data_IF_302750670724
#
_entry.id   IF_302750670724
#
_cell.length_a   1.000
_cell.length_b   1.000
_cell.length_c   1.000
_cell.angle_alpha   90.00
_cell.angle_beta   90.00
_cell.angle_gamma   90.00
#
_symmetry.space_group_name_H-M   'P 1'
#
loop_
_entity.id
_entity.type
_entity.pdbx_description
1 polymer ?
#
# COMPACT_ATOMS: atom_id res chain seq x y z
N UNK A 1 -12.57 -3.54 -12.97
CA UNK A 1 -12.61 -2.53 -14.05
C UNK A 1 -13.11 -1.84 -14.24
N UNK A 2 -14.67 -1.50 -14.46
CA UNK A 2 -15.94 -0.54 -14.37
C UNK A 2 -15.53 0.60 -13.36
N UNK A 3 -15.60 0.05 -12.43
CA UNK A 3 -15.26 1.09 -10.94
C UNK A 3 -14.12 1.64 -11.04
N UNK A 4 -12.69 1.17 -11.40
CA UNK A 4 -11.91 1.60 -11.78
C UNK A 4 -11.86 3.06 -12.86
N UNK A 5 -12.47 2.37 -14.04
CA UNK A 5 -12.18 3.41 -15.11
C UNK A 5 -13.62 4.39 -15.05
N UNK A 6 -14.48 4.13 -13.49
CA UNK A 6 -15.63 5.68 -13.32
C UNK A 6 -14.74 6.30 -12.84
N UNK A 7 -13.94 5.64 -11.90
CA UNK A 7 -13.70 6.95 -10.79
C UNK A 7 -12.68 7.72 -11.27
N UNK A 8 -11.73 7.06 -12.59
CA UNK A 8 -10.35 7.80 -13.19
C UNK A 8 -11.19 9.01 -14.28
N UNK A 9 -12.58 8.89 -14.82
CA UNK A 9 -13.30 9.63 -15.34
C UNK A 9 -14.10 10.95 -14.63
N UNK A 10 -14.42 10.63 -13.25
CA UNK A 10 -15.30 11.20 -12.57
C UNK A 10 -14.31 11.93 -11.15
N UNK A 11 -12.78 11.96 -11.27
CA UNK A 11 -12.14 11.86 -9.87
C UNK A 11 -12.35 12.56 -9.07
N UNK A 12 -13.13 13.42 -9.07
CA UNK A 12 -13.52 14.56 -7.91
C UNK A 12 -14.70 14.03 -7.03
N UNK A 13 -15.74 13.44 -8.20
CA UNK A 13 -17.11 13.22 -8.27
C UNK A 13 -16.65 11.85 -7.04
N UNK A 14 -15.67 11.14 -6.95
CA UNK A 14 -15.47 9.93 -6.40
C UNK A 14 -14.71 10.31 -5.01
N UNK A 15 -13.79 11.22 -4.96
CA UNK A 15 -13.05 11.79 -3.62
C UNK A 15 -14.13 12.10 -2.53
N UNK A 16 -14.84 12.75 -2.88
CA UNK A 16 -16.12 13.69 -2.64
C UNK A 16 -16.97 12.44 -1.78
N UNK A 17 -17.46 11.47 -2.50
CA UNK A 17 -17.90 10.25 -2.19
C UNK A 17 -17.35 9.72 -1.33
N UNK A 18 -16.07 9.63 -1.55
CA UNK A 18 -15.25 8.67 -0.31
C UNK A 18 -14.88 9.39 0.81
N UNK A 19 -15.04 10.55 0.71
CA UNK A 19 -14.55 11.39 2.47
C UNK A 19 -15.99 12.21 2.98
N UNK A 20 -17.13 11.96 2.06
CA UNK A 20 -18.60 11.73 2.59
C UNK A 20 -18.59 10.26 3.48
N UNK A 21 -18.28 9.46 2.22
CA UNK A 21 -18.69 8.00 2.87
C UNK A 21 -17.94 7.35 4.32
N UNK A 22 -16.56 8.27 4.38
CA UNK A 22 -15.77 7.80 5.88
C UNK A 22 -16.34 8.64 7.04
N UNK A 23 -16.50 10.41 6.36
CA UNK A 23 -17.69 11.21 8.04
C UNK A 23 -18.51 10.36 8.06
N UNK A 24 -19.26 9.86 7.12
CA UNK A 24 -20.89 9.58 7.56
C UNK A 24 -20.56 8.05 8.30
N UNK A 25 -19.66 7.25 8.41
CA UNK A 25 -19.51 5.97 9.02
C UNK A 25 -18.71 5.87 10.04
N UNK A 26 -17.92 6.91 10.49
CA UNK A 26 -17.33 7.45 11.44
C UNK A 26 -17.93 8.75 12.14
N UNK A 27 -19.29 9.17 12.03
CA UNK A 27 -19.54 10.82 12.26
C UNK A 27 -19.98 9.65 14.49
N UNK A 28 -20.32 8.76 14.92
CA UNK A 28 -20.43 8.06 15.86
C UNK A 28 -19.33 7.61 16.94
N UNK A 29 -17.95 7.72 16.49
CA UNK A 29 -16.77 7.91 17.61
C UNK A 29 -17.09 8.90 18.10
N UNK A 30 -15.72 8.77 19.25
CA UNK A 30 -15.40 9.81 19.53
C UNK A 30 -14.89 11.21 19.01
N UNK A 31 -13.84 10.91 18.28
CA UNK A 31 -13.47 11.31 17.38
C UNK A 31 -14.35 12.41 16.35
N UNK A 32 -15.59 11.25 15.91
CA UNK A 32 -16.50 11.96 15.07
C UNK A 32 -17.58 13.03 15.65
N UNK A 33 -17.83 12.34 17.22
CA UNK A 33 -18.19 13.67 17.99
C UNK A 33 -17.70 14.73 18.28
N UNK A 34 -16.20 14.84 18.45
CA UNK A 34 -15.20 15.92 18.81
C UNK A 34 -15.26 17.23 17.78
N UNK A 35 -15.26 16.45 16.44
CA UNK A 35 -15.06 17.00 15.10
C UNK A 35 -16.66 17.65 14.73
N UNK A 36 -17.50 17.03 14.94
CA UNK A 36 -18.85 17.21 14.31
C UNK A 36 -19.13 17.14 12.98
N UNK A 37 -18.70 15.30 12.60
CA UNK A 37 -18.24 15.18 11.65
C UNK A 37 -19.68 15.09 10.74
N UNK A 38 -20.91 14.95 11.36
CA UNK A 38 -22.11 15.11 10.99
C UNK A 38 -22.67 16.12 10.26
N UNK A 39 -22.14 17.73 10.52
CA UNK A 39 -21.94 18.78 10.09
C UNK A 39 -21.13 19.02 8.61
N UNK A 40 -20.06 17.97 8.74
CA UNK A 40 -19.40 18.47 7.18
C UNK A 40 -19.76 18.45 6.09
N UNK A 41 -19.89 18.52 4.79
CA UNK A 41 -20.55 18.55 4.25
C UNK A 41 -19.55 19.05 2.68
N UNK A 42 -18.29 19.50 2.75
CA UNK A 42 -17.13 19.86 1.98
C UNK A 42 -16.35 20.05 2.57
N UNK A 43 -14.81 19.96 1.33
CA UNK A 43 -13.17 20.10 1.76
C UNK A 43 -12.88 21.33 2.46
N UNK A 44 -13.70 22.78 2.43
CA UNK A 44 -13.19 23.94 3.04
C UNK A 44 -14.19 23.77 4.46
N UNK A 45 -14.98 22.97 4.67
CA UNK A 45 -15.59 22.49 6.32
C UNK A 45 -14.41 21.95 6.78
N UNK A 46 -14.19 20.81 6.42
CA UNK A 46 -13.25 19.12 6.66
C UNK A 46 -12.21 19.84 6.61
N UNK A 47 -11.70 20.82 6.31
CA UNK A 47 -9.95 21.02 6.39
C UNK A 47 -9.87 21.95 7.44
N UNK A 48 -10.59 22.66 7.71
CA UNK A 48 -10.46 23.73 8.76
C UNK A 48 -11.25 23.39 10.12
N UNK A 49 -12.28 22.29 10.17
CA UNK A 49 -12.29 21.83 11.53
C UNK A 49 -11.43 20.61 12.06
N UNK A 50 -11.07 19.81 11.21
CA UNK A 50 -9.91 18.73 11.64
C UNK A 50 -8.63 19.55 11.18
N UNK A 51 -8.00 18.88 12.30
CA UNK A 51 -6.39 19.03 11.78
C UNK A 51 -5.63 18.17 11.40
N UNK A 52 -4.41 18.51 10.26
CA UNK A 52 -3.53 18.04 10.19
C UNK A 52 -2.41 17.08 11.68
N UNK A 53 -2.35 15.53 11.06
CA UNK A 53 -2.57 14.78 12.06
C UNK A 53 -1.06 14.30 11.47
N UNK A 54 0.34 13.82 12.21
CA UNK A 54 0.93 12.78 12.19
C UNK A 54 0.58 11.89 13.09
N UNK A 55 1.83 10.38 13.25
CA UNK A 55 1.47 9.61 13.91
C UNK A 55 1.75 10.18 15.43
N UNK A 56 2.50 10.85 15.95
CA UNK A 56 2.85 11.54 17.40
C UNK A 56 1.31 12.00 17.97
N UNK A 57 0.33 12.06 17.23
CA UNK A 57 -0.96 13.35 17.58
C UNK A 57 -1.91 12.27 17.53
N UNK A 58 -1.83 10.95 17.20
CA UNK A 58 -3.17 9.70 16.76
C UNK A 58 -2.90 9.04 17.73
N UNK A 59 -1.14 8.80 18.22
CA UNK A 59 -0.82 7.58 19.05
C UNK A 59 -1.45 7.56 20.32
N UNK A 60 -2.28 8.38 21.15
CA UNK A 60 -3.01 7.77 22.15
C UNK A 60 -4.23 7.21 21.82
N UNK A 61 -5.18 7.66 20.81
CA UNK A 61 -6.00 7.21 20.45
C UNK A 61 -6.08 5.82 20.13
N UNK A 62 -4.74 5.16 19.14
CA UNK A 62 -4.25 4.31 18.83
C UNK A 62 -3.80 3.42 19.49
N UNK A 63 -3.27 3.61 20.60
CA UNK A 63 -3.03 3.19 21.71
C UNK A 63 -4.46 2.19 22.43
N UNK A 64 -5.14 3.17 22.94
CA UNK A 64 -6.53 2.66 23.51
C UNK A 64 -7.20 1.92 23.02
N UNK A 65 -7.36 1.90 21.51
CA UNK A 65 -8.30 0.94 20.66
C UNK A 65 -6.75 -0.21 19.99
N UNK A 66 -5.69 -0.19 20.11
CA UNK A 66 -5.21 -1.39 20.69
C UNK A 66 -5.30 -2.10 21.84
N UNK A 67 -5.00 -1.06 22.77
CA UNK A 67 -5.93 -1.94 23.72
C UNK A 67 -7.42 -2.50 23.87
N UNK A 68 -8.10 -2.19 23.00
CA UNK A 68 -9.82 -3.18 22.94
C UNK A 68 -10.45 -2.08 22.81
N UNK A 69 -10.47 -0.79 22.98
CA UNK A 69 -11.37 -0.14 22.88
C UNK A 69 -12.31 0.12 21.66
N UNK A 70 -13.29 0.33 21.33
CA UNK A 70 -14.04 0.99 20.69
C UNK A 70 -14.70 2.01 19.86
N UNK A 71 -14.83 2.36 18.74
CA UNK A 71 -15.53 3.84 18.69
C UNK A 71 -14.51 5.08 18.82
N UNK A 72 -13.30 4.86 18.52
CA UNK A 72 -12.25 6.03 19.05
C UNK A 72 -12.05 6.59 17.97
N UNK A 73 -11.34 6.27 16.78
CA UNK A 73 -11.18 6.66 15.41
C UNK A 73 -11.42 6.29 14.77
N UNK A 74 -12.13 5.09 14.21
CA UNK A 74 -12.84 4.35 13.75
C UNK A 74 -14.30 3.33 14.02
N UNK A 75 -15.36 3.39 13.59
CA UNK A 75 -16.73 2.43 14.28
C UNK A 75 -15.87 0.83 14.45
N UNK A 76 -15.96 0.53 15.61
CA UNK A 76 -15.99 -0.85 16.26
C UNK A 76 -14.79 -1.00 16.83
N UNK A 77 -14.45 -2.02 17.02
CA UNK A 77 -13.11 -2.76 17.48
C UNK A 77 -12.57 -2.79 16.06
N UNK A 78 -10.96 -2.51 16.29
CA UNK A 78 -10.19 -2.84 15.53
C UNK A 78 -9.15 -3.86 15.84
N UNK A 79 -8.91 -5.06 15.46
CA UNK A 79 -8.22 -6.12 15.96
C UNK A 79 -6.68 -6.36 15.36
N UNK A 80 -6.49 -5.70 14.21
CA UNK A 80 -5.03 -5.91 13.49
C UNK A 80 -4.18 -4.38 13.26
N UNK A 81 -3.34 -4.37 14.04
CA UNK A 81 -2.25 -3.25 13.82
C UNK A 81 -0.87 -3.33 13.14
N UNK A 82 -0.98 -2.90 11.96
CA UNK A 82 0.47 -3.08 10.76
C UNK A 82 1.42 -2.24 11.70
N UNK A 83 2.70 -2.71 12.19
CA UNK A 83 4.07 -2.56 12.19
C UNK A 83 4.50 -1.56 10.97
N UNK A 84 4.69 -0.36 11.55
CA UNK A 84 5.78 0.54 10.23
C UNK A 84 6.69 0.75 11.17
N UNK A 85 7.89 0.52 9.99
CA UNK A 85 9.53 1.21 10.63
C UNK A 85 9.21 2.85 9.87
N UNK A 86 8.40 3.58 11.57
CA UNK A 86 8.77 4.79 11.07
C UNK A 86 10.38 5.39 11.22
N UNK A 87 10.71 6.29 9.84
CA UNK A 87 12.20 6.51 10.20
C UNK A 87 12.87 7.72 11.11
N UNK A 88 12.63 8.05 11.82
CA UNK A 88 12.57 9.15 12.41
C UNK A 88 13.00 9.37 13.98
N UNK A 89 12.55 7.99 14.47
CA UNK A 89 12.57 7.57 16.76
C UNK A 89 12.53 6.69 16.86
N UNK A 90 13.12 5.50 15.98
CA UNK A 90 13.45 4.16 16.38
C UNK A 90 12.18 3.63 16.94
N UNK A 91 10.98 3.91 17.03
CA UNK A 91 9.63 3.29 17.69
C UNK A 91 8.85 3.06 16.65
N UNK A 92 8.51 1.95 16.71
CA UNK A 92 7.25 1.41 15.33
C UNK A 92 6.44 1.79 15.80
N UNK A 93 5.49 2.75 14.59
CA UNK A 93 4.27 2.85 14.50
C UNK A 93 3.43 1.67 14.33
N UNK A 94 2.17 1.38 14.87
CA UNK A 94 0.55 1.06 15.14
C UNK A 94 -0.31 1.36 14.00
N UNK A 95 -0.26 1.05 12.64
CA UNK A 95 -1.29 1.79 11.70
C UNK A 95 -2.67 0.63 12.06
N UNK A 96 -3.59 1.22 12.07
CA UNK A 96 -4.81 0.42 12.39
C UNK A 96 -5.43 -0.07 10.97
N UNK A 97 -5.27 -1.13 11.29
CA UNK A 97 -5.74 -2.25 9.92
C UNK A 97 -7.47 -2.59 9.98
N UNK A 98 -8.49 -1.78 9.82
CA UNK A 98 -10.20 -2.24 9.75
C UNK A 98 -10.55 -3.30 8.90
N UNK A 99 -11.37 -3.79 9.34
CA UNK A 99 -11.86 -5.10 7.98
C UNK A 99 -12.18 -4.15 6.88
N UNK A 100 -13.18 -2.38 7.17
CA UNK A 100 -12.68 -2.11 5.71
C UNK A 100 -11.72 -1.95 5.03
N UNK A 101 -10.50 -1.51 5.32
CA UNK A 101 -9.56 -1.68 5.17
C UNK A 101 -8.79 -2.67 4.10
N UNK A 102 -8.96 -3.77 4.79
CA UNK A 102 -9.02 -5.14 4.20
C UNK A 102 -9.14 -5.28 2.76
N UNK A 103 -10.80 -5.04 3.03
CA UNK A 103 -11.35 -5.27 1.80
C UNK A 103 -11.23 -4.20 0.96
N UNK A 104 -11.95 -3.00 1.02
CA UNK A 104 -12.01 -1.95 0.33
C UNK A 104 -10.54 -1.05 -0.17
N UNK A 105 -9.19 -1.26 0.20
CA UNK A 105 -8.34 -0.68 0.21
C UNK A 105 -7.36 -1.73 -0.04
N UNK A 106 -7.05 -2.69 0.39
CA UNK A 106 -5.44 -3.52 0.41
C UNK A 106 -6.08 -5.05 -1.00
N UNK A 107 -7.25 -5.67 -0.62
CA UNK A 107 -7.58 -6.52 -1.60
C UNK A 107 -8.35 -5.47 -2.35
N UNK A 108 -8.98 -4.56 -2.58
CA UNK A 108 -8.81 -3.73 -4.06
C UNK A 108 -8.05 -2.91 -4.42
N UNK A 109 -6.91 -2.70 -4.32
CA UNK A 109 -5.67 -2.36 -5.10
C UNK A 109 -5.22 -3.79 -5.69
N UNK A 110 -4.53 -4.82 -4.87
CA UNK A 110 -4.75 -6.20 -5.22
C UNK A 110 -5.96 -6.49 -6.85
N UNK A 111 -6.81 -6.68 -6.60
CA UNK A 111 -8.03 -6.93 -7.65
C UNK A 111 -7.43 -5.87 -8.72
N UNK A 112 -7.50 -4.33 -8.42
CA UNK A 112 -8.04 -3.75 -9.56
C UNK A 112 -6.75 -4.12 -10.78
N UNK A 113 -5.25 -4.43 -9.95
CA UNK A 113 -3.66 -4.71 -10.62
C UNK A 113 -4.09 -5.85 -10.91
N UNK A 114 -4.82 -6.61 -10.60
CA UNK A 114 -4.89 -8.10 -11.45
C UNK A 114 -5.93 -8.06 -12.70
N UNK A 115 -6.86 -7.15 -12.51
CA UNK A 115 -8.02 -7.16 -13.82
C UNK A 115 -7.31 -6.02 -14.27
N UNK A 116 -6.16 -4.82 -14.44
CA UNK A 116 -5.32 -4.29 -15.41
C UNK A 116 -4.56 -5.53 -16.08
N UNK A 117 -3.90 -5.96 -14.99
CA UNK A 117 -3.14 -7.13 -16.16
C UNK A 117 -3.29 -7.95 -16.88
N UNK A 118 -4.44 -8.72 -16.61
CA UNK A 118 -5.64 -9.38 -17.63
C UNK A 118 -6.20 -8.93 -18.65
N UNK A 119 -6.47 -7.67 -18.63
CA UNK A 119 -7.40 -6.70 -19.50
C UNK A 119 -5.98 -6.56 -20.43
N UNK A 120 -5.34 -6.06 -20.26
CA UNK A 120 -3.67 -5.50 -21.54
C UNK A 120 -3.08 -7.23 -21.88
N UNK A 121 -3.09 -8.38 -20.93
CA UNK A 121 -2.98 -9.57 -21.14
C UNK A 121 -4.18 -10.57 -21.16
N UNK A 122 -4.65 -10.80 -22.14
CA UNK A 122 -6.43 -11.36 -22.32
C UNK A 122 -5.88 -12.98 -22.50
N UNK A 123 -4.79 -13.40 -22.79
CA UNK A 123 -4.23 -14.68 -23.33
C UNK A 123 -3.33 -15.27 -21.73
N UNK A 124 -3.40 -14.37 -20.56
CA UNK A 124 -2.38 -14.64 -19.74
C UNK A 124 -2.29 -15.93 -19.18
N UNK A 125 -1.84 -16.58 -18.44
CA UNK A 125 -1.66 -18.07 -17.99
C UNK A 125 -1.66 -17.96 -16.38
N UNK A 126 -1.47 -16.96 -16.03
CA UNK A 126 -1.19 -16.20 -14.50
C UNK A 126 -2.09 -17.39 -13.60
N UNK A 127 -3.40 -18.01 -13.84
CA UNK A 127 -4.37 -19.19 -12.74
C UNK A 127 -4.31 -20.62 -13.27
N UNK A 128 -3.19 -20.85 -13.93
CA UNK A 128 -2.36 -22.04 -14.19
C UNK A 128 -1.12 -22.71 -13.64
N UNK A 129 -0.75 -21.47 -12.66
CA UNK A 129 0.19 -21.67 -11.91
C UNK A 129 0.42 -20.70 -10.14
N UNK A 130 1.01 -20.78 -9.33
CA UNK A 130 1.11 -20.29 -8.52
C UNK A 130 1.86 -18.93 -8.46
N UNK A 131 1.15 -17.82 -7.56
CA UNK A 131 1.36 -16.61 -7.12
C UNK A 131 2.89 -16.71 -5.80
N UNK A 132 3.85 -16.38 -6.20
CA UNK A 132 4.75 -16.62 -5.45
C UNK A 132 4.44 -15.08 -4.60
N UNK A 133 4.09 -15.44 -3.11
CA UNK A 133 4.38 -14.19 -2.62
C UNK A 133 5.52 -14.03 -1.48
N UNK A 134 6.07 -12.57 -1.51
CA UNK A 134 7.34 -12.76 -0.55
C UNK A 134 6.82 -11.33 0.63
N UNK A 135 6.49 -11.94 1.94
CA UNK A 135 6.02 -10.55 2.68
C UNK A 135 7.42 -11.19 3.44
N UNK A 136 7.21 -9.82 4.67
CA UNK A 136 7.89 -9.67 5.47
C UNK A 136 8.33 -10.82 6.73
N UNK A 137 9.41 -11.06 7.91
CA UNK A 137 9.27 -12.03 8.72
C UNK A 137 9.06 -11.43 10.34
N UNK A 138 7.19 -11.05 10.36
CA UNK A 138 7.14 -10.44 11.42
C UNK A 138 6.19 -12.09 12.40
N UNK A 139 6.33 -11.94 13.94
CA UNK A 139 5.59 -12.42 14.88
C UNK A 139 4.37 -11.62 14.67
N UNK A 140 2.87 -12.35 14.88
CA UNK A 140 1.30 -11.54 14.98
C UNK A 140 1.86 -11.53 16.54
N UNK A 141 2.50 -10.51 17.31
CA UNK A 141 2.03 -10.00 18.27
C UNK A 141 0.76 -9.67 19.10
N UNK A 142 0.62 -10.89 20.19
CA UNK A 142 -0.98 -10.57 20.78
C UNK A 142 -0.72 -9.22 21.73
N UNK A 143 -1.68 -8.32 21.71
CA UNK A 143 -1.75 -7.41 22.69
C UNK A 143 -3.14 -7.36 22.92
N UNK A 144 -3.30 -7.91 24.39
CA UNK A 144 -5.02 -7.69 24.85
C UNK A 144 -5.92 -9.18 23.60
N UNK A 145 -6.68 -7.94 22.96
CA UNK A 145 -7.90 -8.39 22.08
C UNK A 145 -6.99 -8.32 20.85
N UNK A 146 -5.83 -7.74 20.61
CA UNK A 146 -5.36 -6.73 19.05
C UNK A 146 -4.55 -7.85 18.71
N UNK A 147 -3.72 -7.94 17.54
CA UNK A 147 -2.42 -8.30 16.95
C UNK A 147 -1.81 -7.05 16.04
N UNK A 148 -0.90 -7.69 16.27
CA UNK A 148 -0.16 -6.61 15.80
C UNK A 148 1.14 -7.33 15.11
N UNK A 149 1.70 -6.76 13.89
CA UNK A 149 2.78 -7.65 12.91
C UNK A 149 2.68 -7.09 11.84
N UNK A 150 3.46 -7.52 10.59
CA UNK A 150 3.61 -6.85 9.19
C UNK A 150 2.43 -6.79 8.51
N UNK A 151 2.24 -6.17 7.95
CA UNK A 151 0.58 -5.81 6.68
C UNK A 151 0.71 -7.00 5.88
N UNK A 152 1.67 -7.38 5.54
CA UNK A 152 1.85 -8.54 4.69
C UNK A 152 1.33 -9.78 5.47
N UNK A 153 1.49 -9.98 6.75
CA UNK A 153 0.87 -11.28 7.69
C UNK A 153 -0.47 -11.09 7.78
N UNK A 154 -0.96 -10.01 8.39
CA UNK A 154 -2.15 -9.50 8.58
C UNK A 154 -3.10 -9.75 7.35
N UNK A 155 -2.44 -9.29 5.92
CA UNK A 155 -3.13 -9.45 4.94
C UNK A 155 -3.49 -11.01 4.11
N UNK A 156 -2.66 -12.04 4.70
CA UNK A 156 -2.33 -13.75 4.92
C UNK A 156 -3.37 -13.95 5.48
N UNK A 157 -3.67 -13.92 6.75
CA UNK A 157 -4.73 -14.09 7.44
C UNK A 157 -6.03 -13.91 7.14
N UNK A 158 -6.43 -12.92 6.33
CA UNK A 158 -7.65 -12.33 6.02
C UNK A 158 -8.08 -12.73 4.67
N UNK A 159 -6.99 -13.28 4.13
CA UNK A 159 -7.28 -13.79 2.64
C UNK A 159 -8.35 -14.79 2.25
N UNK A 160 -8.68 -14.81 1.26
CA UNK A 160 -10.39 -16.12 0.45
C UNK A 160 -9.07 -16.82 0.20
N UNK A 161 -9.66 -18.63 0.90
CA UNK A 161 -9.07 -19.51 1.00
C UNK A 161 -9.16 -20.08 -0.33
N UNK A 162 -9.70 -19.77 -1.55
CA UNK A 162 -9.55 -19.99 -2.82
C UNK A 162 -7.89 -19.16 -3.52
N UNK A 163 -8.05 -18.22 -3.14
CA UNK A 163 -6.69 -17.60 -2.90
C UNK A 163 -5.41 -17.81 -2.45
N UNK A 164 -5.67 -18.31 -1.27
CA UNK A 164 -4.29 -19.36 -1.12
C UNK A 164 -4.01 -20.32 -1.39
N UNK A 165 -5.11 -21.20 -1.66
CA UNK A 165 -4.79 -21.98 -2.81
C UNK A 165 -4.01 -21.86 -4.05
N UNK A 166 -4.25 -20.44 -4.57
CA UNK A 166 -3.24 -20.11 -5.57
C UNK A 166 -2.31 -19.29 -5.18
N UNK A 167 -1.45 -19.55 -4.07
CA UNK A 167 -0.05 -18.65 -3.94
C UNK A 167 1.03 -19.90 -3.23
N UNK A 168 1.79 -19.36 -3.08
CA UNK A 168 3.56 -20.12 -2.97
C UNK A 168 3.95 -19.03 -1.88
N UNK A 169 4.89 -19.47 -0.87
CA UNK A 169 5.05 -20.58 -0.70
C UNK A 169 3.45 -20.98 0.88
N UNK A 170 3.28 -22.00 1.58
CA UNK A 170 2.62 -22.10 2.52
C UNK A 170 2.07 -21.13 3.27
N UNK A 171 1.14 -21.14 4.08
CA UNK A 171 1.16 -20.16 4.89
C UNK A 171 1.66 -20.02 6.31
N UNK A 172 2.46 -21.10 6.77
CA UNK A 172 2.92 -21.89 7.29
C UNK A 172 4.43 -21.16 7.54
N UNK A 173 4.97 -21.60 6.18
CA UNK A 173 6.00 -20.87 5.84
C UNK A 173 6.06 -19.52 5.76
N UNK A 174 5.21 -18.75 4.76
CA UNK A 174 5.05 -17.21 4.89
C UNK A 174 5.41 -16.52 6.32
N UNK A 175 4.75 -17.69 7.31
CA UNK A 175 4.45 -16.48 8.27
C UNK A 175 6.07 -16.72 9.62
N UNK A 176 6.96 -17.94 8.72
CA UNK A 176 8.17 -17.64 9.43
C UNK A 176 8.90 -16.73 9.83
N UNK A 177 9.50 -16.73 11.09
CA UNK A 177 9.73 -15.44 11.81
C UNK A 177 11.67 -15.29 11.33
N UNK A 178 12.60 -16.10 11.14
CA UNK A 178 14.24 -16.09 11.25
C UNK A 178 13.91 -16.10 9.32
N UNK A 179 14.53 -14.95 9.04
CA UNK A 179 14.46 -14.63 7.83
C UNK A 179 15.10 -15.70 6.29
N UNK A 180 16.71 -15.95 7.74
CA UNK A 180 17.23 -16.82 6.50
C UNK A 180 16.56 -18.34 6.43
N UNK A 181 16.17 -19.07 7.69
CA UNK A 181 15.19 -19.95 7.77
C UNK A 181 13.89 -20.33 6.73
N UNK A 182 13.08 -19.09 6.87
CA UNK A 182 12.27 -18.98 5.89
C UNK A 182 12.74 -18.97 5.36
N UNK A 183 13.40 -18.17 3.99
CA UNK A 183 13.81 -18.20 2.47
C UNK A 183 14.50 -19.21 2.00
N UNK A 184 15.01 -20.32 2.78
CA UNK A 184 15.52 -21.97 2.70
C UNK A 184 14.05 -23.07 2.57
N UNK A 185 12.90 -22.37 3.49
CA UNK A 185 12.01 -23.10 3.13
C UNK A 185 10.99 -22.89 2.09
N UNK A 186 11.05 -21.64 1.87
CA UNK A 186 10.52 -20.94 0.89
C UNK A 186 11.41 -21.83 -0.65
N UNK A 187 12.43 -21.73 -1.19
CA UNK A 187 13.36 -22.76 -1.91
C UNK A 187 12.60 -24.35 -1.52
N UNK A 188 12.89 -24.43 -1.03
CA UNK A 188 11.77 -26.19 -0.71
C UNK A 188 10.47 -26.20 -1.03
N UNK A 189 10.22 -25.08 -0.63
CA UNK A 189 8.35 -25.40 -1.42
C UNK A 189 7.96 -25.11 -3.00
N UNK A 190 9.13 -24.24 -3.51
CA UNK A 190 8.69 -23.38 -4.58
C UNK A 190 9.63 -23.96 -6.16
N UNK A 191 10.67 -24.04 -5.79
CA UNK A 191 11.85 -24.40 -6.79
C UNK A 191 10.69 -25.52 -7.83
N UNK A 192 10.34 -26.21 -7.58
CA UNK A 192 9.43 -27.48 -8.40
C UNK A 192 8.19 -27.13 -8.80
N UNK A 193 7.52 -26.21 -8.47
CA UNK A 193 6.70 -25.65 -8.59
C UNK A 193 6.09 -24.79 -9.94
N UNK A 194 4.90 -24.79 -10.61
CA UNK A 194 4.59 -23.88 -11.85
C UNK A 194 4.22 -22.51 -11.41
N UNK A 195 5.07 -21.67 -11.57
CA UNK A 195 5.62 -20.20 -10.44
C UNK A 195 4.56 -19.62 -11.86
N UNK A 196 4.02 -18.84 -11.89
CA UNK A 196 3.54 -18.05 -13.12
C UNK A 196 3.43 -16.50 -12.65
N UNK A 197 3.83 -16.21 -11.24
CA UNK A 197 3.95 -14.66 -10.67
C UNK A 197 4.55 -14.68 -9.29
N UNK A 198 5.27 -13.10 -9.27
CA UNK A 198 5.69 -12.60 -8.21
C UNK A 198 4.96 -11.51 -7.61
N UNK A 199 4.88 -11.61 -6.21
CA UNK A 199 3.97 -10.32 -5.57
C UNK A 199 4.85 -10.56 -3.83
N UNK A 200 4.91 -8.66 -4.18
CA UNK A 200 5.85 -8.18 -2.80
C UNK A 200 7.54 -6.94 -3.28
N UNK A 201 8.08 -7.03 -2.08
CA UNK A 201 8.99 -5.83 -2.08
C UNK A 201 10.10 -6.60 -3.01
N UNK A 202 10.87 -5.31 -4.17
CA UNK A 202 11.45 -5.62 -4.71
C UNK A 202 12.98 -6.04 -4.11
N UNK A 203 13.47 -5.66 -3.16
CA UNK A 203 14.73 -5.51 -2.48
C UNK A 203 14.62 -7.29 -1.90
N UNK A 204 13.46 -7.50 -1.27
CA UNK A 204 13.65 -9.13 -1.02
C UNK A 204 13.53 -10.13 -1.69
N UNK A 205 12.96 -10.35 -2.66
CA UNK A 205 12.62 -10.97 -4.17
C UNK A 205 14.03 -11.16 -4.68
N UNK A 206 14.61 -10.02 -4.89
CA UNK A 206 16.48 -9.84 -5.49
C UNK A 206 17.43 -10.82 -4.38
N UNK A 207 17.20 -11.17 -3.13
CA UNK A 207 17.93 -12.08 -1.96
C UNK A 207 16.87 -13.40 -2.92
N UNK A 208 15.87 -13.84 -2.47
CA UNK A 208 15.30 -14.71 -3.21
C UNK A 208 15.53 -15.58 -4.40
N UNK A 209 15.82 -14.36 -5.34
CA UNK A 209 16.77 -14.78 -6.57
C UNK A 209 17.99 -15.43 -6.94
N UNK A 210 18.72 -14.35 -5.96
CA UNK A 210 20.06 -15.04 -5.92
C UNK A 210 20.40 -16.36 -5.79
N UNK A 211 19.48 -16.71 -4.35
CA UNK A 211 19.52 -18.14 -4.01
C UNK A 211 19.14 -19.22 -4.68
N UNK A 212 17.67 -18.92 -5.05
CA UNK A 212 17.14 -20.05 -6.43
C UNK A 212 18.31 -20.24 -7.78
N UNK A 213 18.66 -19.30 -8.13
CA UNK A 213 19.92 -19.68 -8.96
C UNK A 213 21.06 -20.42 -8.40
N UNK A 214 21.73 -19.69 -7.37
CA UNK A 214 22.55 -20.68 -6.66
C UNK A 214 21.85 -22.07 -6.40
N UNK A 215 21.37 -22.83 -6.32
CA UNK A 215 20.82 -23.34 -5.28
C UNK A 215 20.34 -24.88 -7.33
N UNK A 216 19.84 -24.11 -7.85
CA UNK A 216 19.40 -24.34 -8.88
C UNK A 216 20.42 -25.08 -10.11
N UNK A 217 21.34 -23.65 -10.17
CA UNK A 217 22.30 -23.80 -11.14
C UNK A 217 22.26 -22.82 -12.49
N UNK A 218 20.66 -22.39 -13.08
CA UNK A 218 20.01 -21.36 -13.53
C UNK A 218 20.94 -20.25 -14.21
N UNK A 219 20.64 -20.11 -15.25
CA UNK A 219 21.42 -18.56 -15.25
C UNK A 219 20.57 -17.10 -15.57
N UNK A 220 18.89 -18.04 -15.24
CA UNK A 220 17.53 -16.94 -15.14
C UNK A 220 16.58 -17.56 -14.96
N UNK A 221 15.59 -16.83 -14.30
CA UNK A 221 14.47 -17.76 -13.48
C UNK A 221 13.47 -18.41 -14.47
N UNK A 222 13.16 -18.41 -15.73
CA UNK A 222 12.67 -18.27 -16.61
C UNK A 222 13.38 -19.67 -17.25
N UNK A 223 14.44 -20.42 -16.54
CA UNK A 223 14.77 -21.64 -16.82
C UNK A 223 14.12 -22.34 -15.57
N UNK A 224 13.78 -22.19 -14.70
CA UNK A 224 13.28 -22.61 -13.54
C UNK A 224 12.06 -22.36 -13.66
N UNK A 225 11.43 -21.57 -14.20
CA UNK A 225 9.62 -21.34 -13.91
C UNK A 225 9.44 -20.48 -15.13
N UNK A 226 9.13 -21.57 -16.54
CA UNK A 226 9.25 -21.22 -17.92
C UNK A 226 7.49 -20.24 -18.11
N UNK A 227 7.06 -20.45 -16.59
CA UNK A 227 5.57 -20.04 -17.53
C UNK A 227 5.64 -18.80 -16.28
N UNK A 228 6.41 -17.98 -16.17
CA UNK A 228 6.39 -16.70 -15.26
C UNK A 228 6.17 -15.71 -16.09
N UNK A 229 5.05 -14.94 -15.76
CA UNK A 229 4.67 -13.69 -16.31
C UNK A 229 4.31 -12.28 -16.37
N UNK A 230 4.26 -12.61 -14.31
CA UNK A 230 4.01 -11.04 -14.30
C UNK A 230 4.99 -10.97 -12.24
N UNK A 231 5.71 -9.85 -12.59
CA UNK A 231 6.09 -9.60 -11.18
C UNK A 231 5.32 -7.92 -11.07
N UNK A 232 4.62 -8.48 -10.00
CA UNK A 232 3.83 -7.15 -9.46
C UNK A 232 4.55 -6.80 -8.21
N UNK A 233 5.12 -5.19 -8.22
CA UNK A 233 6.35 -5.37 -7.02
C UNK A 233 6.18 -3.50 -6.49
N UNK A 234 6.25 -3.83 -5.38
CA UNK A 234 6.29 -2.20 -4.74
C UNK A 234 7.10 -2.24 -3.47
N UNK A 235 7.39 -0.99 -2.65
CA UNK A 235 7.71 -0.79 -1.70
C UNK A 235 9.03 -0.05 -1.21
N UNK A 236 9.53 0.12 -2.80
CA UNK A 236 10.89 0.49 -2.67
C UNK A 236 11.11 1.41 -4.33
N UNK A 237 11.58 2.50 -4.52
CA UNK A 237 12.00 2.87 -5.85
C UNK A 237 12.55 1.43 -6.46
N UNK A 238 11.90 1.29 -7.99
CA UNK A 238 12.21 0.06 -8.70
C UNK A 238 13.13 0.38 -9.40
N UNK A 239 13.14 2.02 -10.09
CA UNK A 239 13.95 2.25 -11.41
C UNK A 239 15.92 1.79 -11.24
N UNK A 240 16.16 1.86 -9.94
CA UNK A 240 18.09 1.29 -10.08
C UNK A 240 17.91 -0.28 -9.70
N UNK A 241 17.25 -0.46 -9.36
CA UNK A 241 16.68 -2.36 -9.55
C UNK A 241 16.75 -2.74 -10.97
N UNK A 242 16.19 -1.85 -11.73
CA UNK A 242 15.26 -2.87 -13.31
C UNK A 242 16.73 -3.30 -13.90
N UNK A 243 17.51 -2.62 -14.53
CA UNK A 243 18.41 -3.43 -15.36
C UNK A 243 19.05 -4.62 -14.37
N UNK A 244 18.79 -5.06 -13.16
CA UNK A 244 19.02 -6.35 -12.35
C UNK A 244 17.88 -7.63 -12.48
N UNK A 245 16.98 -6.79 -12.31
CA UNK A 245 15.56 -7.74 -12.66
C UNK A 245 15.66 -8.22 -13.99
N UNK A 246 15.78 -7.36 -15.01
CA UNK A 246 15.80 -7.73 -16.45
C UNK A 246 17.06 -9.05 -16.96
N UNK A 247 17.71 -8.75 -16.28
CA UNK A 247 18.96 -9.71 -16.50
C UNK A 247 18.19 -11.02 -15.81
N UNK A 248 17.61 -11.03 -14.66
CA UNK A 248 17.11 -12.15 -13.90
C UNK A 248 15.96 -13.20 -14.47
N UNK A 249 15.03 -11.77 -15.58
CA UNK A 249 14.09 -12.79 -16.25
C UNK A 249 14.32 -11.92 -17.55
N UNK A 250 14.92 -12.60 -18.40
CA UNK A 250 15.24 -12.04 -19.63
C UNK A 250 13.91 -12.05 -20.74
N UNK A 251 13.96 -10.68 -21.51
CA UNK A 251 13.24 -10.78 -22.37
C UNK A 251 11.72 -9.78 -22.27
N UNK A 252 10.89 -10.67 -23.22
CA UNK A 252 9.73 -9.52 -22.65
C UNK A 252 8.34 -10.29 -22.15
N UNK A 253 8.38 -11.87 -21.61
CA UNK A 253 7.70 -12.58 -21.06
C UNK A 253 7.29 -12.07 -20.46
N UNK A 254 8.04 -11.66 -18.87
CA UNK A 254 7.78 -11.00 -17.60
C UNK A 254 7.08 -9.35 -17.58
N UNK A 255 5.48 -9.33 -17.48
CA UNK A 255 5.20 -7.83 -17.33
C UNK A 255 5.97 -7.38 -15.49
N UNK A 256 6.33 -6.30 -15.64
CA UNK A 256 6.94 -5.76 -13.95
C UNK A 256 5.74 -4.46 -14.09
N UNK A 257 4.92 -4.87 -12.85
CA UNK A 257 4.06 -4.00 -12.32
C UNK A 257 4.34 -3.14 -11.31
N UNK A 258 4.55 -2.03 -11.62
CA UNK A 258 5.07 -1.17 -9.92
C UNK A 258 3.86 -0.59 -9.23
N UNK A 259 3.57 -0.67 -7.90
CA UNK A 259 2.49 -0.41 -7.10
C UNK A 259 2.77 0.15 -5.62
N UNK A 260 2.03 1.23 -5.54
CA UNK A 260 2.50 1.96 -4.13
C UNK A 260 1.45 1.87 -3.54
N UNK A 261 1.78 0.89 -2.07
CA UNK A 261 0.93 0.62 -1.11
C UNK A 261 1.99 0.55 0.29
N UNK A 262 1.20 0.96 1.46
CA UNK A 262 2.25 0.67 2.47
C UNK A 262 1.12 0.47 3.68
N UNK A 263 1.78 0.17 5.04
CA UNK A 263 0.82 -0.10 6.51
C UNK A 263 -0.22 0.68 6.20
N UNK A 264 -0.58 2.00 6.08
CA UNK A 264 -1.59 3.29 5.88
C UNK A 264 -3.18 2.83 4.87
N UNK A 265 -2.54 2.30 3.51
CA UNK A 265 -3.16 1.80 2.66
C UNK A 265 -2.48 1.39 0.71
N UNK A 266 -3.54 1.28 0.46
CA UNK A 266 -2.98 0.92 -1.35
C UNK A 266 -3.43 2.21 -1.91
N UNK A 267 -2.32 2.65 -2.63
CA UNK A 267 -2.45 4.35 -3.30
C UNK A 267 -2.48 4.64 -4.94
N UNK A 268 -1.46 3.52 -5.28
CA UNK A 268 -1.58 3.48 -6.80
C UNK A 268 -1.09 2.32 -7.48
N UNK A 269 -0.84 1.87 -8.45
CA UNK A 269 -0.82 0.81 -9.80
C UNK A 269 -0.54 1.64 -10.79
N UNK A 270 0.35 0.73 -11.58
CA UNK A 270 1.02 1.04 -13.36
C UNK A 270 0.28 0.39 -13.57
N UNK A 271 -0.99 0.80 -14.21
CA UNK A 271 -2.09 0.78 -15.28
C UNK A 271 -1.68 0.30 -16.97
N UNK A 272 -0.30 1.34 -16.90
CA UNK A 272 0.38 1.21 -18.65
C UNK A 272 1.82 0.92 -18.09
N UNK A 273 2.78 -0.21 -18.13
CA UNK A 273 3.49 -0.53 -18.14
C UNK A 273 4.12 0.90 -19.34
N UNK A 274 4.11 1.44 -20.45
CA UNK A 274 4.79 2.00 -21.24
C UNK A 274 4.20 3.77 -20.88
N UNK A 275 3.94 3.36 -19.76
CA UNK A 275 3.79 5.54 -19.51
C UNK A 275 4.42 4.94 -17.88
N UNK A 276 5.05 6.14 -18.21
CA UNK A 276 5.65 7.12 -16.82
C UNK A 276 4.51 6.95 -15.51
N UNK A 277 5.00 6.41 -14.60
CA UNK A 277 3.86 6.74 -13.28
C UNK A 277 2.87 5.67 -13.18
N UNK A 278 2.17 5.98 -11.56
CA UNK A 278 1.00 4.97 -11.39
C UNK A 278 0.12 6.22 -11.33
N UNK A 279 -1.16 4.95 -11.87
CA UNK A 279 -2.94 5.21 -11.69
C UNK A 279 -2.93 5.89 -10.52
N UNK A 280 -3.19 6.57 -9.69
CA UNK A 280 -4.04 6.93 -8.52
C UNK A 280 -5.24 6.46 -8.43
N UNK A 281 -5.73 5.55 -7.05
CA UNK A 281 -6.38 4.76 -6.65
C UNK A 281 -7.45 6.01 -6.04
N UNK A 282 -8.75 6.78 -6.53
CA UNK A 282 -9.24 7.58 -6.40
C UNK A 282 -11.00 6.60 -5.46
N UNK A 283 -11.15 5.72 -5.74
CA UNK A 283 -11.89 5.25 -4.54
C UNK A 283 -11.99 3.94 -3.67
N UNK A 284 -10.77 3.45 -3.05
CA UNK A 284 -10.33 2.92 -2.57
C UNK A 284 -10.43 3.53 -1.06
N UNK A 285 -11.40 3.56 -0.70
CA UNK A 285 -11.61 3.90 1.07
C UNK A 285 -10.38 4.77 1.47
N UNK A 286 -10.04 5.32 0.65
CA UNK A 286 -9.00 6.57 0.67
C UNK A 286 -9.08 7.90 0.34
N UNK A 287 -9.47 9.08 0.98
CA UNK A 287 -9.33 10.50 0.91
C UNK A 287 -8.36 11.46 0.32
N UNK A 288 -7.72 11.79 -0.01
CA UNK A 288 -6.47 12.34 -0.38
C UNK A 288 -6.15 14.02 -0.31
N UNK A 289 -5.50 14.92 0.12
CA UNK A 289 -5.44 15.90 0.20
C UNK A 289 -3.74 16.16 0.12
N UNK A 290 -3.49 17.32 -0.74
CA UNK A 290 -1.88 17.34 -1.09
C UNK A 290 -1.49 18.84 -0.44
N UNK A 291 -0.26 18.45 0.26
CA UNK A 291 0.91 19.76 0.30
C UNK A 291 2.02 20.16 -0.50
N UNK A 292 1.80 21.33 -1.38
CA UNK A 292 2.88 21.45 -1.87
C UNK A 292 3.88 21.56 -1.73
N UNK A 293 5.25 20.98 -1.75
CA UNK A 293 6.59 21.02 -0.84
C UNK A 293 6.70 22.25 -0.53
N UNK A 294 6.69 23.63 -1.21
CA UNK A 294 7.25 24.75 -1.27
C UNK A 294 6.32 25.39 -0.17
N UNK A 295 5.26 24.92 0.21
CA UNK A 295 4.64 25.71 1.54
C UNK A 295 4.51 24.41 3.01
N UNK A 296 5.33 23.67 2.54
CA UNK A 296 5.30 22.60 3.45
C UNK A 296 6.21 23.03 4.66
N UNK A 297 5.60 22.95 6.15
CA UNK A 297 5.49 23.03 7.55
C UNK A 297 4.84 22.39 8.52
N UNK A 298 4.79 20.94 8.19
CA UNK A 298 4.86 19.89 8.50
C UNK A 298 2.89 19.98 9.37
N UNK A 299 2.31 20.20 9.96
CA UNK A 299 1.17 19.82 10.75
C UNK A 299 0.73 21.41 10.97
N UNK A 300 1.09 22.42 10.35
CA UNK A 300 0.68 24.12 10.08
C UNK A 300 0.76 23.78 8.58
N UNK A 301 0.87 23.08 7.83
CA UNK A 301 0.48 23.55 6.49
C UNK A 301 -0.78 23.69 6.13
N UNK A 302 -0.60 24.48 4.74
CA UNK A 302 -2.37 24.33 4.19
C UNK A 302 -2.47 23.20 3.12
N UNK A 303 -3.43 22.35 3.11
CA UNK A 303 -3.91 21.39 2.03
C UNK A 303 -4.69 22.06 0.81
N UNK A 304 -4.12 21.11 -0.29
CA UNK A 304 -4.79 21.39 -1.76
C UNK A 304 -5.84 20.29 -1.63
N UNK A 305 -7.29 20.07 -2.66
CA UNK A 305 -7.76 18.87 -2.72
C UNK A 305 -7.62 18.47 -4.06
N UNK A 306 -7.09 16.99 -4.73
CA UNK A 306 -7.27 16.75 -6.11
C UNK A 306 -7.36 17.85 -6.94
N UNK A 307 -8.59 18.29 -6.96
CA UNK A 307 -9.02 19.48 -8.03
C UNK A 307 -8.08 20.72 -8.07
N UNK A 308 -6.48 21.20 -7.41
CA UNK A 308 -6.04 21.86 -7.72
C UNK A 308 -4.39 21.30 -7.77
N UNK A 309 -4.49 19.84 -8.13
CA UNK A 309 -3.03 19.52 -8.17
C UNK A 309 -2.36 20.08 -9.53
N UNK A 310 -0.94 20.32 -9.45
CA UNK A 310 -0.40 20.87 -10.83
C UNK A 310 0.71 19.78 -11.42
N UNK A 311 0.83 19.59 -12.35
CA UNK A 311 1.68 18.71 -13.16
C UNK A 311 2.67 19.39 -13.08
N UNK A 312 3.88 18.34 -12.48
CA UNK A 312 5.13 18.56 -12.17
C UNK A 312 5.53 19.09 -10.97
N UNK A 313 4.71 19.48 -10.34
CA UNK A 313 4.83 20.18 -8.60
C UNK A 313 5.24 18.86 -7.97
N UNK A 314 5.62 18.68 -6.77
CA UNK A 314 5.86 17.96 -5.98
C UNK A 314 4.90 17.94 -4.54
N UNK A 315 4.59 17.34 -4.12
CA UNK A 315 3.45 17.23 -3.12
C UNK A 315 3.71 16.39 -2.02
N UNK A 316 3.38 16.51 -0.64
CA UNK A 316 3.10 15.60 0.61
C UNK A 316 2.07 14.97 0.39
N UNK A 317 1.89 14.26 0.93
CA UNK A 317 0.51 13.70 0.62
C UNK A 317 0.02 13.33 2.07
N UNK A 318 -1.36 13.67 1.91
CA UNK A 318 -2.35 13.90 3.42
C UNK A 318 -3.25 12.56 3.11
N UNK A 319 -3.45 11.90 3.91
CA UNK A 319 -4.60 10.91 3.82
C UNK A 319 -5.75 10.82 4.78
N UNK A 320 -6.99 10.35 4.65
CA UNK A 320 -7.85 9.87 5.27
C UNK A 320 -8.28 8.89 5.40
N UNK A 321 -8.31 8.12 6.24
CA UNK A 321 -8.58 6.38 5.75
C UNK A 321 -9.50 5.98 6.12
N UNK A 322 -10.11 4.84 5.90
CA UNK A 322 -11.20 3.66 6.39
C UNK A 322 -10.54 2.67 7.76
N UNK A 323 -9.29 2.75 7.92
CA UNK A 323 -8.72 2.61 9.01
C UNK A 323 -8.47 3.65 10.17
N UNK A 324 -9.30 4.63 10.28
CA UNK A 324 -9.35 5.66 11.20
C UNK A 324 -8.19 6.70 11.53
N UNK A 325 -7.08 7.20 10.59
CA UNK A 325 -6.71 7.90 10.52
C UNK A 325 -6.91 8.88 9.45
N UNK A 326 -7.21 10.40 10.21
CA UNK A 326 -7.63 11.26 9.68
C UNK A 326 -6.52 12.67 9.32
N UNK A 327 -6.81 13.07 8.11
CA UNK A 327 -5.77 13.93 8.04
C UNK A 327 -4.67 13.94 8.54
N UNK A 328 -3.84 12.57 7.89
CA UNK A 328 -2.89 12.03 8.20
C UNK A 328 -1.70 12.70 6.94
N UNK A 329 -0.34 13.01 7.87
CA UNK A 329 0.53 13.17 6.94
C UNK A 329 1.56 11.72 6.67
N UNK A 330 1.45 11.14 5.55
CA UNK A 330 1.69 10.02 5.19
C UNK A 330 3.47 10.32 5.37
N UNK A 331 3.84 11.16 5.12
CA UNK A 331 5.28 10.96 5.25
C UNK A 331 5.90 10.75 3.56
N UNK A 332 5.22 10.80 2.81
CA UNK A 332 5.63 10.37 1.22
C UNK A 332 5.65 11.55 0.51
N UNK A 333 6.11 11.73 -0.46
CA UNK A 333 6.02 12.57 -1.46
C UNK A 333 6.10 12.24 -2.93
N UNK A 334 5.36 12.91 -4.01
CA UNK A 334 4.28 12.50 -5.14
C UNK A 334 4.90 13.95 -6.11
N UNK A 335 5.35 13.37 -7.63
CA UNK A 335 4.70 14.45 -7.94
C UNK A 335 3.61 13.59 -9.30
N UNK A 336 3.14 15.14 -10.15
CA UNK A 336 1.76 14.38 -10.46
C UNK A 336 2.19 14.75 -12.21
N UNK A 337 2.16 13.63 -12.81
CA UNK A 337 2.41 13.41 -13.77
C UNK A 337 1.35 13.67 -15.19
N UNK A 338 0.25 13.29 -14.93
CA UNK A 338 -1.29 13.54 -15.18
C UNK A 338 -2.20 13.90 -14.14
N UNK A 339 -2.78 14.54 -14.70
CA UNK A 339 -4.22 14.83 -13.84
C UNK A 339 -5.81 14.38 -14.63
N UNK A 340 -5.50 13.79 -15.73
CA UNK A 340 -6.50 12.79 -16.63
C UNK A 340 -6.22 11.77 -17.14
N UNK A 341 -5.95 10.74 -16.64
CA UNK A 341 -6.65 9.73 -15.69
C UNK A 341 -5.07 10.75 -14.25
N UNK A 342 -5.63 10.31 -13.57
CA UNK A 342 -4.66 11.01 -12.42
C UNK A 342 -3.16 10.42 -11.98
N UNK A 343 -2.34 10.60 -12.68
CA UNK A 343 -1.20 9.97 -12.49
C UNK A 343 -0.01 10.25 -11.77
N UNK A 344 0.41 9.52 -10.35
CA UNK A 344 1.52 9.98 -9.46
C UNK A 344 3.06 9.05 -10.08
N UNK A 345 4.58 9.50 -9.69
CA UNK A 345 5.38 9.24 -9.07
C UNK A 345 5.73 9.81 -8.15
N UNK A 346 6.17 8.55 -7.31
CA UNK A 346 6.90 8.40 -6.00
C UNK A 346 8.13 9.70 -6.17
N UNK A 347 8.78 10.70 -5.35
CA UNK A 347 9.57 11.34 -5.33
C UNK A 347 10.41 11.08 -4.02
N UNK A 348 9.93 11.13 -3.07
CA UNK A 348 10.99 10.81 -1.57
C UNK A 348 10.18 10.72 -0.82
N UNK A 349 10.38 11.10 0.21
CA UNK A 349 9.82 11.56 1.89
C UNK A 349 9.99 12.75 2.26
N UNK A 350 9.22 12.90 3.26
CA UNK A 350 8.55 14.76 3.38
C UNK A 350 10.57 14.53 4.52
N UNK A 351 10.80 13.97 5.20
CA UNK A 351 11.58 14.11 6.02
C UNK A 351 12.88 14.60 5.86
N UNK A 352 13.37 14.25 4.33
CA UNK A 352 14.62 14.15 3.74
C UNK A 352 14.72 16.06 3.12
N UNK A 353 13.83 16.69 2.57
CA UNK A 353 13.39 18.08 2.44
C UNK A 353 13.48 18.71 4.03
N UNK A 354 12.91 18.56 5.12
CA UNK A 354 13.47 19.27 6.28
C UNK A 354 14.59 19.09 6.36
N UNK A 355 15.31 18.01 6.13
CA UNK A 355 16.96 18.05 6.60
C UNK A 355 17.72 19.05 5.56
N UNK A 356 17.23 18.87 3.98
CA UNK A 356 17.71 19.76 2.78
C UNK A 356 17.72 21.83 3.20
N UNK A 357 16.51 21.52 3.98
CA UNK A 357 16.10 23.16 3.88
C UNK A 357 15.93 23.71 5.74
N UNK A 358 16.30 22.71 6.37
CA UNK A 358 16.80 23.28 7.72
C UNK A 358 16.21 22.26 8.94
N UNK A 359 17.47 21.52 9.84
CA UNK A 359 17.49 21.31 11.02
C UNK A 359 19.24 20.90 11.25
N UNK A 360 19.69 21.86 12.20
CA UNK A 360 21.09 21.47 12.49
C UNK A 360 20.51 20.94 13.95
#
# INVERSE_FOLDING_TARGET
MEELLHSSKEPFVAQRAVMSGLLQKAKNTEFGKAYGFDTIHNFKTFSKRIPLATYGDLKESIERMRSGESNVLWPGQIKWYAKSSGTTSGKSKYIPVSQDSINSCHFAGGRYELAIYLNHRPDSKLFEGLGLRLGGSTVLEQHGLSKSGDLSAILIQNIPTWAEFMSAPSPNTALMTEWEEKIEAILDEVIDQNITSFWGVSSWFLVLFNKVLERTGKNNLLEVWPNLELFAHGGVNFVPYENQFRQLMPGNQVTFMENYNASEGFFAIQDDPNHEGMLLLLDSGIYYEFIPMSDFHGTESNTISLEKVIIGMEYAIVITTNGGLWRYILGDTVKFLSTQPHRIKLSGRTAHYINAFGEE
#
